data_IF_392342749186
#
_entry.id   IF_392342749186
#
_cell.length_a   1.000
_cell.length_b   1.000
_cell.length_c   1.000
_cell.angle_alpha   90.00
_cell.angle_beta   90.00
_cell.angle_gamma   90.00
#
_symmetry.space_group_name_H-M   'P 1'
#
loop_
_entity.id
_entity.type
_entity.pdbx_description
1 polymer ?
#
# COMPACT_ATOMS: atom_id res chain seq x y z
N UNK A 1 15.08 -50.55 -40.33
CA UNK A 1 15.50 -50.59 -38.85
C UNK A 1 15.86 -49.28 -38.42
N UNK A 2 15.18 -48.38 -38.39
CA UNK A 2 15.44 -46.96 -38.63
C UNK A 2 14.95 -46.38 -37.72
N UNK A 3 15.98 -45.44 -36.82
CA UNK A 3 16.13 -44.93 -35.69
C UNK A 3 15.11 -43.83 -35.50
N UNK A 4 14.55 -43.82 -34.10
CA UNK A 4 13.58 -43.14 -33.68
C UNK A 4 14.27 -42.51 -33.19
N UNK A 5 13.53 -41.06 -33.39
CA UNK A 5 14.31 -39.21 -33.21
C UNK A 5 13.14 -39.26 -32.20
N UNK A 6 13.57 -38.82 -30.83
CA UNK A 6 13.09 -38.85 -29.69
C UNK A 6 12.56 -37.07 -29.64
N UNK A 7 12.12 -36.44 -30.00
CA UNK A 7 11.65 -34.78 -29.89
C UNK A 7 11.32 -34.86 -28.12
N UNK A 8 12.87 -33.62 -28.00
CA UNK A 8 12.42 -32.96 -26.76
C UNK A 8 11.66 -31.65 -26.65
N UNK A 9 10.05 -32.02 -25.97
CA UNK A 9 9.57 -30.69 -25.98
C UNK A 9 10.16 -29.77 -24.93
N UNK A 10 10.83 -28.72 -25.38
CA UNK A 10 11.25 -27.47 -24.17
C UNK A 10 10.39 -26.77 -24.71
N UNK A 11 9.51 -26.82 -23.51
CA UNK A 11 8.72 -25.77 -22.90
C UNK A 11 9.15 -24.48 -22.20
N UNK A 12 9.45 -23.81 -23.22
CA UNK A 12 9.66 -21.97 -22.89
C UNK A 12 9.38 -21.70 -21.44
N UNK A 13 10.66 -22.22 -21.05
CA UNK A 13 10.69 -21.11 -19.16
C UNK A 13 9.74 -19.84 -18.99
N UNK A 14 9.89 -19.95 -17.89
CA UNK A 14 9.64 -18.50 -17.30
C UNK A 14 10.19 -17.24 -17.65
N UNK A 15 9.47 -16.74 -18.40
CA UNK A 15 10.05 -15.21 -18.70
C UNK A 15 11.24 -14.91 -17.81
N UNK A 16 12.24 -13.73 -18.07
CA UNK A 16 13.04 -12.99 -17.35
C UNK A 16 12.57 -12.21 -16.65
N UNK A 17 12.23 -12.78 -15.19
CA UNK A 17 11.37 -11.45 -14.62
C UNK A 17 12.57 -10.08 -14.35
N UNK A 18 11.49 -9.14 -15.05
CA UNK A 18 12.23 -7.31 -15.19
C UNK A 18 12.49 -7.01 -14.24
N UNK A 19 13.85 -6.68 -13.80
CA UNK A 19 14.39 -5.91 -12.50
C UNK A 19 13.38 -4.66 -12.00
N UNK A 20 13.11 -4.98 -10.46
CA UNK A 20 11.95 -4.49 -10.45
C UNK A 20 12.98 -3.50 -8.71
N UNK A 21 12.55 -2.72 -8.15
CA UNK A 21 13.05 -1.24 -7.64
C UNK A 21 12.42 -2.10 -6.04
N UNK A 22 12.93 -1.44 -4.66
CA UNK A 22 12.30 -2.14 -3.73
C UNK A 22 10.72 -1.98 -3.15
N UNK A 23 10.00 -1.22 -4.19
CA UNK A 23 8.77 -1.05 -3.81
C UNK A 23 8.05 -2.04 -4.89
N UNK A 24 8.28 -2.53 -5.60
CA UNK A 24 7.97 -3.15 -6.99
C UNK A 24 7.60 -2.19 -8.08
N UNK A 25 8.51 -1.47 -8.39
CA UNK A 25 8.15 -1.06 -9.48
C UNK A 25 9.15 -1.48 -10.85
N UNK A 26 8.95 -1.55 -12.10
CA UNK A 26 9.67 -1.72 -12.98
C UNK A 26 10.77 -0.99 -13.16
N UNK A 27 11.82 -1.19 -13.20
CA UNK A 27 12.74 -0.12 -13.85
C UNK A 27 12.54 -0.18 -15.55
N UNK A 28 12.74 0.79 -15.98
CA UNK A 28 12.96 0.95 -17.03
C UNK A 28 14.34 1.55 -17.80
N UNK A 29 14.88 0.68 -19.03
CA UNK A 29 16.19 0.71 -19.31
C UNK A 29 16.65 1.86 -19.74
N UNK A 30 16.42 3.00 -19.30
CA UNK A 30 16.81 4.04 -19.80
C UNK A 30 17.48 5.26 -18.53
N UNK A 31 17.70 4.60 -17.40
CA UNK A 31 18.82 5.32 -16.60
C UNK A 31 20.02 4.65 -16.54
N UNK A 32 20.94 4.66 -17.39
CA UNK A 32 21.99 4.26 -17.46
C UNK A 32 22.43 5.33 -16.14
N UNK A 33 22.31 5.61 -14.97
CA UNK A 33 22.56 5.85 -13.80
C UNK A 33 23.94 4.77 -13.40
N UNK A 34 25.18 4.70 -13.10
CA UNK A 34 26.20 3.87 -12.96
C UNK A 34 25.54 2.98 -11.10
N UNK A 35 24.48 3.13 -10.58
CA UNK A 35 23.92 2.96 -9.49
C UNK A 35 23.24 1.59 -8.97
N UNK A 36 23.44 0.71 -10.79
CA UNK A 36 22.18 -0.35 -10.63
C UNK A 36 22.91 -2.01 -10.32
N UNK A 37 24.36 -1.55 -9.26
CA UNK A 37 25.33 -3.16 -8.92
C UNK A 37 24.63 -2.84 -7.52
N UNK A 38 23.98 -3.93 -7.02
CA UNK A 38 23.76 -4.84 -5.75
C UNK A 38 25.53 -4.42 -4.76
N UNK A 39 24.79 -3.12 -4.35
CA UNK A 39 25.76 -2.52 -3.24
C UNK A 39 24.60 -3.31 -1.85
N UNK A 40 25.36 -4.47 -1.67
CA UNK A 40 24.94 -4.72 0.15
C UNK A 40 25.19 -3.83 0.68
N UNK A 41 23.75 -3.79 1.08
CA UNK A 41 23.21 -2.61 2.16
C UNK A 41 24.65 -2.24 3.14
N UNK A 42 25.25 -1.12 3.22
CA UNK A 42 26.29 -1.19 4.21
C UNK A 42 26.33 -1.48 5.50
N UNK A 43 26.50 -2.36 6.16
CA UNK A 43 26.14 -3.52 7.30
C UNK A 43 26.00 -2.68 8.07
N UNK A 44 26.04 -1.75 8.53
CA UNK A 44 25.94 0.14 8.99
C UNK A 44 24.23 0.46 9.43
N UNK A 45 24.00 0.12 8.13
CA UNK A 45 22.62 1.05 7.55
C UNK A 45 21.64 -0.40 8.11
N UNK A 46 21.93 -1.90 7.82
CA UNK A 46 21.20 -2.85 8.27
C UNK A 46 21.48 -2.78 9.97
N UNK A 47 22.13 -2.31 10.55
CA UNK A 47 22.00 -2.11 12.04
C UNK A 47 21.35 -1.15 12.51
N UNK A 48 21.21 -0.26 11.67
CA UNK A 48 20.69 1.20 12.13
C UNK A 48 19.25 0.55 12.02
N UNK A 49 18.47 -0.15 10.48
CA UNK A 49 16.98 -0.51 10.30
C UNK A 49 16.52 -1.44 11.58
N UNK A 50 17.26 -2.20 11.71
CA UNK A 50 17.34 -3.32 13.08
C UNK A 50 17.10 -2.80 14.54
N UNK A 51 17.85 -1.73 14.91
CA UNK A 51 17.62 -0.84 16.09
C UNK A 51 16.04 0.45 15.74
N UNK A 52 15.82 0.44 14.40
CA UNK A 52 14.84 1.26 14.60
C UNK A 52 13.53 0.14 14.93
N UNK A 53 13.53 -0.81 14.35
CA UNK A 53 12.48 -1.73 13.75
C UNK A 53 12.00 -2.44 15.71
N UNK A 54 13.38 -2.56 16.62
CA UNK A 54 13.44 -3.54 17.74
C UNK A 54 12.69 -2.41 18.57
N UNK A 55 13.30 -0.64 18.43
CA UNK A 55 12.53 0.15 19.20
C UNK A 55 11.04 0.49 18.86
N UNK A 56 10.53 0.39 17.68
CA UNK A 56 9.15 0.35 17.45
C UNK A 56 8.69 -1.04 17.93
N UNK A 57 8.84 -2.56 17.66
CA UNK A 57 8.18 -3.49 18.42
C UNK A 57 7.83 -3.20 19.74
N UNK A 58 9.12 -2.93 20.60
CA UNK A 58 9.03 -2.49 22.10
C UNK A 58 7.58 -1.48 22.11
N UNK A 59 7.33 -0.55 21.24
CA UNK A 59 6.40 0.36 21.74
C UNK A 59 4.78 -0.16 21.50
N UNK A 60 4.69 -1.00 20.12
CA UNK A 60 3.54 -1.95 19.76
C UNK A 60 3.40 -3.04 20.27
N UNK A 61 3.81 -3.85 21.03
CA UNK A 61 3.92 -4.93 21.75
C UNK A 61 3.52 -6.14 20.64
N UNK A 62 3.07 -7.17 20.94
CA UNK A 62 2.90 -8.35 19.99
C UNK A 62 0.96 -8.00 19.69
N UNK A 63 1.25 -7.67 18.08
CA UNK A 63 0.32 -7.60 17.48
C UNK A 63 -0.55 -6.29 17.81
N UNK A 64 0.41 -5.13 18.37
CA UNK A 64 -0.50 -3.80 18.94
C UNK A 64 -1.21 -3.80 20.47
N UNK A 65 -0.78 -4.99 20.73
CA UNK A 65 -1.42 -5.20 22.61
C UNK A 65 -1.04 -3.88 23.39
N UNK A 66 0.16 -3.55 23.37
CA UNK A 66 0.94 -2.03 23.79
C UNK A 66 0.52 -1.10 23.54
N UNK A 67 0.05 -0.30 22.30
CA UNK A 67 -0.06 0.51 21.66
C UNK A 67 -0.68 1.68 22.30
N UNK A 68 -1.85 1.40 22.76
CA UNK A 68 -2.75 2.46 23.64
C UNK A 68 -2.26 2.86 24.58
N UNK A 69 -1.25 2.32 25.59
CA UNK A 69 -1.01 2.18 26.69
C UNK A 69 -0.10 2.71 26.59
N UNK A 70 1.07 2.40 25.34
CA UNK A 70 2.33 3.57 25.20
C UNK A 70 2.23 4.92 24.77
N UNK A 71 1.25 4.83 23.76
CA UNK A 71 0.75 6.32 23.08
C UNK A 71 0.09 6.98 24.33
N UNK A 72 -0.36 6.89 25.15
CA UNK A 72 -1.11 7.08 26.13
C UNK A 72 0.44 8.30 27.23
N UNK A 73 1.21 7.24 27.82
CA UNK A 73 2.38 6.98 28.32
C UNK A 73 3.85 8.12 27.83
N UNK A 74 3.68 7.92 26.84
CA UNK A 74 4.66 8.71 25.72
C UNK A 74 4.36 9.12 24.38
N UNK A 75 3.24 10.03 24.63
CA UNK A 75 3.09 11.11 23.41
C UNK A 75 4.01 11.48 22.62
N UNK A 76 5.31 12.58 22.94
CA UNK A 76 6.22 13.12 22.34
C UNK A 76 7.05 12.18 21.85
N UNK A 77 7.26 11.02 22.39
CA UNK A 77 8.26 9.83 21.75
C UNK A 77 7.33 9.25 20.67
N UNK A 78 6.58 8.92 20.63
CA UNK A 78 5.67 8.62 19.40
C UNK A 78 5.62 9.38 18.31
N UNK A 79 5.15 10.71 18.52
CA UNK A 79 5.46 11.74 17.60
C UNK A 79 6.82 12.32 17.20
N UNK A 80 7.27 12.04 17.64
CA UNK A 80 8.97 12.23 17.14
C UNK A 80 9.82 11.32 16.52
N UNK A 81 9.38 10.03 16.63
CA UNK A 81 9.39 8.78 15.70
C UNK A 81 8.60 8.02 14.48
N UNK A 82 7.19 8.77 14.18
CA UNK A 82 6.62 9.19 13.27
C UNK A 82 7.24 9.65 12.26
N UNK A 83 7.06 10.76 13.02
CA UNK A 83 8.51 12.25 12.02
C UNK A 83 9.91 11.62 11.60
N UNK A 84 10.63 10.49 12.16
CA UNK A 84 11.70 9.90 11.99
C UNK A 84 10.73 9.02 10.84
N UNK A 85 9.88 8.35 10.20
CA UNK A 85 9.45 7.13 9.74
C UNK A 85 9.29 5.64 9.98
N UNK A 86 8.45 5.41 10.19
CA UNK A 86 8.06 4.39 10.20
C UNK A 86 8.93 2.83 9.51
N UNK A 87 9.34 1.95 10.12
CA UNK A 87 10.21 1.15 9.47
C UNK A 87 9.13 0.49 8.22
N UNK A 88 9.67 0.15 7.07
CA UNK A 88 8.62 -0.12 6.56
C UNK A 88 8.39 -1.62 6.55
N UNK A 89 8.86 -2.63 7.11
CA UNK A 89 7.82 -4.01 7.61
C UNK A 89 6.46 -3.68 8.75
N UNK A 90 6.26 -2.71 9.50
CA UNK A 90 6.11 -2.47 10.45
C UNK A 90 5.05 -1.23 9.80
N UNK A 91 4.99 -0.79 8.52
CA UNK A 91 3.80 0.32 7.84
C UNK A 91 2.37 -0.36 8.52
N UNK A 92 2.22 -1.56 7.61
CA UNK A 92 1.00 -2.41 7.61
C UNK A 92 0.15 -2.18 9.02
N UNK A 93 0.73 -2.47 10.00
CA UNK A 93 0.20 -2.76 11.30
C UNK A 93 0.53 -1.42 12.05
N UNK A 94 1.22 -0.75 11.96
CA UNK A 94 1.25 1.23 12.73
C UNK A 94 0.11 1.90 12.12
N UNK A 95 -0.11 2.08 10.53
CA UNK A 95 -0.66 2.61 10.27
C UNK A 95 -2.55 2.24 10.35
N UNK A 96 -2.74 1.28 10.90
CA UNK A 96 -3.95 0.42 11.02
C UNK A 96 -3.74 1.21 12.63
N UNK A 97 -2.90 1.03 13.53
CA UNK A 97 -2.74 1.18 14.93
C UNK A 97 -3.00 3.04 15.07
N UNK A 98 -2.31 3.51 14.65
CA UNK A 98 -2.36 5.41 14.37
C UNK A 98 -3.64 5.71 14.04
N UNK A 99 -4.36 5.20 12.48
CA UNK A 99 -5.56 5.68 12.69
C UNK A 99 -6.67 5.31 13.18
N UNK A 100 -6.71 4.04 13.89
CA UNK A 100 -7.88 3.67 14.54
C UNK A 100 -8.76 2.32 13.58
N UNK A 101 -7.98 2.27 12.72
CA UNK A 101 -8.68 1.71 11.51
C UNK A 101 -8.88 -0.28 11.89
N UNK A 102 -7.86 -0.59 12.50
CA UNK A 102 -7.75 -1.97 12.91
C UNK A 102 -9.13 -2.18 14.51
N UNK A 103 -9.66 -1.12 15.32
CA UNK A 103 -10.88 -0.93 16.22
C UNK A 103 -11.88 -1.18 14.91
N UNK A 104 -11.93 -0.04 13.74
CA UNK A 104 -13.48 -0.26 13.20
C UNK A 104 -13.34 -1.47 12.81
N UNK A 105 -12.22 -2.00 12.22
CA UNK A 105 -12.67 -3.68 11.61
C UNK A 105 -13.02 -4.56 12.64
N UNK A 106 -12.73 -4.88 13.64
CA UNK A 106 -13.04 -5.65 14.87
C UNK A 106 -14.53 -5.20 15.23
N UNK A 107 -15.08 -4.05 15.50
CA UNK A 107 -16.22 -3.78 15.47
C UNK A 107 -17.09 -3.88 14.32
N UNK A 108 -17.07 -4.01 12.75
CA UNK A 108 -17.43 -4.24 12.03
C UNK A 108 -17.33 -5.35 11.24
N UNK A 109 -17.61 -6.70 11.76
CA UNK A 109 -17.09 -7.80 11.16
C UNK A 109 -18.27 -8.17 9.74
N UNK A 110 -17.83 -8.40 8.50
CA UNK A 110 -18.57 -8.86 7.62
C UNK A 110 -18.81 -7.68 6.85
N UNK A 111 -19.30 -6.37 7.77
CA UNK A 111 -19.57 -4.93 6.94
C UNK A 111 -18.74 -5.25 5.58
N UNK A 112 -17.36 -5.40 5.39
CA UNK A 112 -16.46 -5.45 3.79
C UNK A 112 -16.93 -6.44 2.84
N UNK A 113 -17.22 -7.39 3.32
CA UNK A 113 -17.58 -8.77 2.68
C UNK A 113 -19.00 -7.95 1.80
N UNK A 114 -19.96 -7.80 2.48
CA UNK A 114 -21.51 -7.24 2.08
C UNK A 114 -21.11 -6.01 1.46
N UNK A 115 -20.58 -4.94 1.66
CA UNK A 115 -20.24 -3.95 0.74
C UNK A 115 -19.96 -4.52 -1.17
N UNK A 116 -18.75 -5.47 -1.13
CA UNK A 116 -18.50 -5.96 -2.15
C UNK A 116 -19.22 -7.01 -2.83
N UNK A 117 -19.92 -7.75 -1.91
CA UNK A 117 -20.84 -8.49 -2.62
C UNK A 117 -21.95 -8.61 -3.55
N UNK A 118 -22.69 -7.93 -2.27
CA UNK A 118 -24.15 -7.40 -2.39
C UNK A 118 -24.61 -6.02 -2.85
N UNK A 119 -23.86 -4.90 -2.86
CA UNK A 119 -23.92 -3.85 -3.27
C UNK A 119 -23.40 -3.47 -4.06
N UNK A 120 -24.00 -2.24 -4.83
CA UNK A 120 -23.84 -1.81 -6.40
C UNK A 120 -23.49 -0.18 -5.84
N UNK A 121 -21.67 -0.10 -6.67
CA UNK A 121 -21.77 1.38 -6.66
C UNK A 121 -22.34 2.05 -7.98
N UNK A 122 -22.41 3.60 -8.00
CA UNK A 122 -23.01 4.08 -9.27
C UNK A 122 -21.44 4.83 -9.41
N UNK A 123 -20.13 4.55 -8.62
CA UNK A 123 -18.78 5.41 -9.31
C UNK A 123 -18.38 4.36 -10.36
N UNK A 124 -18.94 2.85 -10.36
CA UNK A 124 -17.83 1.93 -11.13
C UNK A 124 -17.57 1.94 -12.60
N UNK A 125 -17.58 2.98 -13.15
CA UNK A 125 -16.88 3.27 -14.69
C UNK A 125 -15.79 4.49 -14.05
N UNK A 126 -16.20 5.37 -13.14
CA UNK A 126 -15.27 6.19 -12.29
C UNK A 126 -13.72 4.95 -12.27
N UNK A 127 -14.25 4.27 -11.28
CA UNK A 127 -13.28 3.14 -10.78
C UNK A 127 -12.15 2.89 -11.55
N UNK A 128 -12.60 1.82 -12.85
CA UNK A 128 -12.75 1.30 -13.62
C UNK A 128 -11.49 2.10 -14.53
N UNK A 129 -11.95 2.94 -14.55
CA UNK A 129 -10.72 4.23 -15.48
C UNK A 129 -9.82 4.33 -14.45
N UNK A 130 -9.79 5.02 -13.24
CA UNK A 130 -8.77 5.26 -12.73
C UNK A 130 -8.03 3.85 -11.88
N UNK A 131 -8.54 2.50 -11.82
CA UNK A 131 -7.66 1.48 -12.15
C UNK A 131 -6.33 1.17 -12.90
N UNK A 132 -6.43 2.01 -14.57
CA UNK A 132 -5.82 1.40 -15.90
C UNK A 132 -4.56 2.29 -15.26
N UNK A 133 -4.82 3.85 -14.50
CA UNK A 133 -3.91 4.64 -14.54
C UNK A 133 -3.39 4.37 -13.18
N UNK A 134 -3.57 3.75 -12.25
CA UNK A 134 -3.12 3.49 -10.58
C UNK A 134 -2.06 2.53 -10.75
N UNK A 135 -0.66 2.79 -10.56
CA UNK A 135 0.76 2.00 -10.77
C UNK A 135 0.99 0.99 -11.59
N UNK A 136 0.64 1.79 -12.75
CA UNK A 136 0.45 0.68 -14.16
C UNK A 136 1.96 0.08 -14.72
N UNK A 137 2.92 0.29 -14.16
CA UNK A 137 4.53 -0.16 -13.93
C UNK A 137 4.67 -0.78 -12.42
N UNK A 138 4.13 -1.35 -11.72
CA UNK A 138 3.94 -1.83 -10.43
C UNK A 138 3.30 -3.24 -11.04
N UNK A 139 4.31 -4.79 -10.04
CA UNK A 139 4.48 -6.05 -10.50
C UNK A 139 3.05 -6.58 -10.18
N UNK A 140 2.31 -5.76 -8.91
CA UNK A 140 1.22 -6.09 -8.26
C UNK A 140 0.31 -5.72 -9.17
N UNK A 141 -0.47 -4.27 -10.31
CA UNK A 141 -0.92 -3.51 -10.65
C UNK A 141 -0.82 -3.58 -11.94
N UNK A 142 -0.04 -4.22 -12.75
CA UNK A 142 0.45 -3.77 -14.28
C UNK A 142 -0.32 -4.86 -14.93
N UNK A 143 -1.06 -5.94 -14.43
CA UNK A 143 -1.80 -6.59 -15.34
C UNK A 143 -3.28 -6.21 -15.16
N UNK A 144 -3.60 -6.20 -16.36
CA UNK A 144 -5.14 -5.49 -16.60
C UNK A 144 -5.66 -6.96 -16.29
N UNK A 145 -6.74 -6.31 -15.16
CA UNK A 145 -7.71 -7.64 -14.78
C UNK A 145 -7.12 -8.46 -13.69
N UNK A 146 -5.73 -8.35 -13.63
CA UNK A 146 -5.10 -9.53 -12.73
C UNK A 146 -5.89 -9.24 -11.06
N UNK A 147 -4.69 -9.60 -9.88
CA UNK A 147 -5.17 -9.57 -8.94
C UNK A 147 -5.89 -8.39 -8.20
N UNK A 148 -4.29 -7.47 -8.39
CA UNK A 148 -3.80 -5.80 -7.45
C UNK A 148 -4.95 -5.52 -7.94
N UNK A 149 -5.81 -5.42 -9.62
CA UNK A 149 -6.25 -4.47 -9.91
C UNK A 149 -8.07 -4.75 -9.78
N UNK A 150 -8.10 -5.94 -9.25
CA UNK A 150 -9.37 -6.82 -8.35
C UNK A 150 -9.64 -6.23 -7.23
N UNK A 151 -8.42 -5.95 -6.16
CA UNK A 151 -8.45 -5.73 -5.37
C UNK A 151 -8.52 -4.03 -4.74
N UNK A 152 -8.00 -3.59 -6.15
CA UNK A 152 -7.90 -2.12 -5.88
C UNK A 152 -9.38 -1.36 -6.51
N UNK A 153 -10.11 -2.38 -7.17
CA UNK A 153 -11.48 -2.32 -7.19
C UNK A 153 -12.49 -2.30 -5.98
N UNK A 154 -12.14 -3.67 -5.81
CA UNK A 154 -13.56 -4.03 -4.63
C UNK A 154 -13.44 -3.31 -3.35
N UNK A 155 -11.77 -2.69 -2.97
CA UNK A 155 -11.75 -1.64 -2.33
C UNK A 155 -12.68 -0.22 -2.11
N UNK A 156 -12.45 0.58 -3.45
CA UNK A 156 -13.31 1.43 -3.94
C UNK A 156 -14.27 1.68 -4.24
N UNK A 157 -14.91 0.32 -4.65
CA UNK A 157 -16.40 0.13 -4.41
C UNK A 157 -16.69 0.14 -3.29
N UNK A 158 -16.50 -1.00 -2.42
CA UNK A 158 -17.06 -1.20 -0.95
C UNK A 158 -16.72 0.11 -0.68
N UNK A 159 -16.12 1.40 -0.23
CA UNK A 159 -15.84 2.68 -0.14
C UNK A 159 -16.74 3.70 -0.89
N UNK A 160 -16.75 3.47 -2.27
CA UNK A 160 -18.14 4.54 -2.68
C UNK A 160 -19.69 4.53 -2.17
N UNK A 161 -19.51 2.83 -1.94
CA UNK A 161 -20.53 2.64 -1.03
C UNK A 161 -21.23 2.52 0.16
N UNK A 162 -20.14 2.32 1.23
CA UNK A 162 -20.27 2.81 2.48
C UNK A 162 -20.50 4.05 2.58
N UNK A 163 -19.54 5.28 1.75
CA UNK A 163 -19.77 6.92 2.21
C UNK A 163 -20.70 7.47 0.96
N UNK A 164 -21.95 7.25 0.17
CA UNK A 164 -22.96 7.48 -0.50
C UNK A 164 -22.56 8.75 -0.78
N UNK A 165 -22.76 9.80 0.00
CA UNK A 165 -21.93 11.09 0.10
C UNK A 165 -21.52 11.23 -0.56
N UNK A 166 -19.99 11.02 -0.37
CA UNK A 166 -18.92 10.98 -0.76
C UNK A 166 -18.70 10.62 -2.50
N UNK A 167 -19.15 9.53 -2.44
CA UNK A 167 -19.11 8.39 -2.93
C UNK A 167 -17.52 7.57 -3.37
N UNK A 168 -16.81 7.77 -4.75
CA UNK A 168 -15.75 7.55 -5.41
C UNK A 168 -15.09 9.48 -5.81
N UNK A 169 -13.98 9.82 -5.20
CA UNK A 169 -13.29 10.75 -5.81
C UNK A 169 -12.14 10.62 -7.06
N UNK A 170 -11.81 11.05 -7.59
CA UNK A 170 -10.60 11.20 -8.20
C UNK A 170 -9.28 11.07 -7.53
N UNK A 171 -8.30 10.21 -7.43
CA UNK A 171 -6.96 10.14 -7.12
C UNK A 171 -7.29 9.04 -5.56
N UNK A 172 -8.56 8.88 -4.96
CA UNK A 172 -8.76 8.04 -4.47
C UNK A 172 -7.78 6.11 -4.48
N UNK A 173 -7.88 6.50 -5.81
CA UNK A 173 -7.24 4.76 -6.10
C UNK A 173 -5.56 4.94 -5.82
N UNK A 174 -5.04 6.13 -5.57
CA UNK A 174 -3.50 5.95 -5.16
C UNK A 174 -3.18 5.84 -4.26
N UNK A 175 -4.51 6.08 -3.14
CA UNK A 175 -4.33 5.80 -1.83
C UNK A 175 -4.53 4.68 -1.70
N UNK A 176 -5.89 4.07 -1.92
CA UNK A 176 -6.28 2.80 -2.02
C UNK A 176 -4.85 1.46 -2.45
N UNK A 177 -3.81 1.74 -3.50
CA UNK A 177 -3.11 1.14 -4.26
C UNK A 177 -2.09 1.08 -3.29
N UNK A 178 -1.75 2.21 -2.54
CA UNK A 178 -0.42 2.31 -1.85
C UNK A 178 -0.67 1.70 -0.32
N UNK A 179 -2.03 1.40 0.34
CA UNK A 179 -2.54 0.53 1.21
C UNK A 179 -2.25 -0.97 1.22
N UNK A 180 -2.97 -1.64 -0.37
CA UNK A 180 -2.66 -2.67 -0.45
C UNK A 180 -1.27 -3.39 -0.94
N UNK A 181 -0.56 -2.40 -1.25
CA UNK A 181 1.02 -2.87 -1.09
C UNK A 181 1.45 -3.49 0.37
N UNK A 182 0.55 -2.74 1.20
CA UNK A 182 0.90 -3.04 3.00
C UNK A 182 0.38 -4.18 3.86
N UNK A 183 -1.17 -4.22 3.47
CA UNK A 183 -2.18 -4.56 4.54
C UNK A 183 -2.86 -5.49 3.24
N UNK A 184 -4.04 -5.90 4.00
CA UNK A 184 -5.00 -7.01 2.97
C UNK A 184 -6.23 -6.01 2.95
N UNK A 185 -7.22 -6.40 1.65
CA UNK A 185 -7.75 -5.72 0.82
C UNK A 185 -9.20 -5.15 1.79
N UNK A 186 -9.35 -6.02 2.59
CA UNK A 186 -10.30 -5.07 4.06
C UNK A 186 -9.62 -4.65 4.88
N UNK A 187 -8.24 -4.74 5.54
CA UNK A 187 -7.50 -3.70 6.65
C UNK A 187 -7.14 -2.60 5.52
N UNK A 188 -7.18 -2.39 4.05
CA UNK A 188 -7.10 -1.53 3.49
C UNK A 188 -8.25 -0.57 3.00
N UNK A 189 -9.66 -0.89 3.22
CA UNK A 189 -10.59 -0.56 3.04
C UNK A 189 -11.06 0.20 4.62
N UNK A 190 -11.00 -0.29 5.64
CA UNK A 190 -10.70 0.46 6.88
C UNK A 190 -10.18 1.59 6.99
N UNK A 191 -9.23 1.21 6.61
CA UNK A 191 -7.92 2.20 6.77
C UNK A 191 -8.25 3.47 5.69
N UNK A 192 -8.53 3.42 4.68
CA UNK A 192 -9.42 4.45 3.57
C UNK A 192 -10.33 4.89 4.49
N UNK A 193 -11.44 4.25 5.64
CA UNK A 193 -12.58 4.85 6.32
C UNK A 193 -12.16 5.60 7.38
N UNK A 194 -11.13 5.09 7.93
CA UNK A 194 -10.31 5.77 9.29
C UNK A 194 -9.80 7.06 8.79
N UNK A 195 -8.82 7.39 7.59
CA UNK A 195 -8.33 8.51 6.91
C UNK A 195 -9.23 9.32 6.34
N UNK A 196 -10.69 8.77 5.89
CA UNK A 196 -11.56 10.03 5.24
C UNK A 196 -12.72 10.41 5.56
N UNK A 197 -13.48 9.48 6.37
CA UNK A 197 -14.43 9.80 7.98
C UNK A 197 -14.30 9.70 9.02
N UNK A 198 -12.86 9.72 9.38
CA UNK A 198 -11.93 9.85 10.82
C UNK A 198 -12.26 8.33 11.55
N UNK A 199 -12.22 8.18 13.05
CA UNK A 199 -11.93 7.07 13.80
C UNK A 199 -11.49 7.41 14.98
N UNK A 200 -10.03 7.49 14.80
CA UNK A 200 -9.35 8.14 16.46
C UNK A 200 -9.11 9.55 16.48
N UNK A 201 -9.13 10.16 15.08
CA UNK A 201 -8.96 11.47 14.89
C UNK A 201 -9.97 11.78 14.01
N UNK A 202 -9.84 13.44 13.93
CA UNK A 202 -11.09 14.01 12.90
C UNK A 202 -11.42 13.75 11.44
N UNK A 203 -11.98 13.82 10.87
CA UNK A 203 -11.62 13.53 9.28
C UNK A 203 -11.06 14.20 8.61
N UNK A 204 -10.08 13.96 7.56
CA UNK A 204 -8.63 14.61 7.53
C UNK A 204 -7.57 14.88 8.50
N UNK A 205 -7.63 14.47 9.39
CA UNK A 205 -6.91 15.12 10.87
C UNK A 205 -5.42 13.65 10.59
N UNK A 206 -6.16 12.64 10.32
CA UNK A 206 -6.03 11.55 10.32
C UNK A 206 -4.59 11.52 8.73
N UNK A 207 -5.51 11.89 7.91
CA UNK A 207 -4.73 12.20 6.77
C UNK A 207 -3.29 12.86 6.95
N UNK A 208 -3.56 14.08 7.98
CA UNK A 208 -2.01 15.46 7.88
C UNK A 208 -0.92 13.88 8.27
N UNK A 209 -1.02 13.31 9.27
CA UNK A 209 -0.22 12.20 10.48
C UNK A 209 0.31 11.56 9.04
N UNK A 210 -0.61 11.01 8.16
CA UNK A 210 -0.26 9.62 7.32
C UNK A 210 0.18 10.41 6.19
N UNK A 211 0.17 11.08 5.80
CA UNK A 211 -0.01 12.45 4.44
C UNK A 211 1.49 12.98 4.46
N UNK A 212 2.16 13.30 5.70
CA UNK A 212 3.90 13.61 5.80
C UNK A 212 4.16 12.53 5.14
N UNK A 213 4.15 10.93 5.34
CA UNK A 213 4.37 9.98 4.71
C UNK A 213 4.02 9.52 3.23
N UNK A 214 2.61 9.60 3.17
CA UNK A 214 2.24 9.85 2.01
C UNK A 214 2.94 10.90 1.04
N UNK A 215 2.96 11.76 1.41
CA UNK A 215 3.84 12.41 0.35
C UNK A 215 5.18 12.84 0.05
N UNK A 216 6.06 11.81 0.77
CA UNK A 216 7.31 11.52 0.44
C UNK A 216 7.36 10.17 -0.48
N UNK A 217 6.31 9.64 -0.16
CA UNK A 217 5.97 8.54 -1.09
C UNK A 217 5.40 8.83 -2.92
N UNK A 218 4.31 9.95 -2.49
CA UNK A 218 3.40 10.38 -3.92
C UNK A 218 4.78 11.17 -4.22
N UNK A 219 5.69 12.37 -3.36
CA UNK A 219 7.04 12.65 -4.14
C UNK A 219 7.77 11.70 -4.94
N UNK A 220 8.26 10.87 -4.11
CA UNK A 220 8.93 9.77 -4.83
C UNK A 220 8.42 9.11 -6.12
N UNK A 221 7.18 9.57 -6.31
CA UNK A 221 6.21 8.84 -7.50
C UNK A 221 6.38 9.91 -8.63
N UNK A 222 6.20 10.93 -8.13
CA UNK A 222 6.02 12.08 -8.95
C UNK A 222 7.06 12.70 -9.71
N UNK A 223 8.18 11.57 -9.40
CA UNK A 223 9.50 11.51 -10.67
C UNK A 223 9.51 10.31 -11.02
N UNK A 224 8.96 9.47 -11.21
CA UNK A 224 8.63 7.81 -11.70
C UNK A 224 7.40 8.53 -12.71
N UNK A 225 5.76 8.46 -11.96
CA UNK A 225 4.95 9.13 -12.88
C UNK A 225 5.04 10.67 -13.40
N UNK A 226 5.44 10.72 -15.02
CA UNK A 226 5.80 12.03 -15.55
C UNK A 226 4.16 12.88 -15.90
N UNK A 227 3.78 12.67 -14.89
CA UNK A 227 2.29 13.65 -14.78
C UNK A 227 2.53 15.10 -15.06
N UNK A 228 2.10 15.44 -15.99
CA UNK A 228 2.55 17.24 -16.38
C UNK A 228 1.83 17.57 -15.45
N UNK A 229 2.80 18.85 -14.19
CA UNK A 229 2.22 19.78 -13.71
C UNK A 229 1.99 21.01 -14.50
N UNK A 230 0.91 20.83 -14.90
CA UNK A 230 0.30 21.84 -15.72
C UNK A 230 0.12 23.04 -14.77
N UNK A 231 0.89 24.26 -15.39
CA UNK A 231 0.75 25.61 -14.81
C UNK A 231 -0.64 26.88 -14.72
#
# INVERSE_FOLDING_TARGET
>A
MDKKKDVDDIEPGPAPSRPVDRFGFIKTEQSNSPEGILKSRPTHERGREERRIRKWRKMIGTGGSDWKHYVRRNPHVVKRRIRKGIPDCLRGLVWQLISGSRDLLLMNPGVYETLVIYETSTSELEIIRDISRTFPSHIFFQQRHGPGQRSLYNVLKAYSVYDRDVGYVQGMGFIAGLLLLYMSEEDAFWLIVALLKGAVHAPMEGLYQVIELLWRFLLSMSKQLKLPLET
#
